data_IF_242378442420
#
_entry.id   IF_242378442420
#
_cell.length_a   1.000
_cell.length_b   1.000
_cell.length_c   1.000
_cell.angle_alpha   90.00
_cell.angle_beta   90.00
_cell.angle_gamma   90.00
#
_symmetry.space_group_name_H-M   'P 1'
#
loop_
_entity.id
_entity.type
_entity.pdbx_description
1 polymer ?
#
# COMPACT_ATOMS: atom_id res chain seq x y z
N UNK A 1 -1.39 16.09 9.95
CA UNK A 1 -1.20 15.67 8.62
C UNK A 1 -2.62 14.72 8.08
N UNK A 2 -3.27 15.08 7.29
CA UNK A 2 -4.06 14.08 6.69
C UNK A 2 -3.25 12.82 6.33
N UNK A 3 -3.89 11.68 5.95
CA UNK A 3 -3.87 10.57 5.20
C UNK A 3 -3.57 10.85 3.64
N UNK A 4 -4.18 11.21 3.05
CA UNK A 4 -3.83 12.10 1.91
C UNK A 4 -2.85 12.88 1.63
N UNK A 5 -2.30 14.07 2.66
CA UNK A 5 -1.27 14.19 2.54
C UNK A 5 -0.11 13.32 2.36
N UNK A 6 0.12 12.46 2.63
CA UNK A 6 1.24 11.57 3.33
C UNK A 6 1.31 10.51 1.75
N UNK A 7 -0.17 9.98 0.70
CA UNK A 7 -0.09 9.38 0.05
C UNK A 7 0.48 10.29 -1.07
N UNK A 8 -0.07 11.70 -0.67
CA UNK A 8 1.16 12.12 -2.36
C UNK A 8 1.63 12.85 -1.77
N UNK A 9 2.71 12.85 -1.13
CA UNK A 9 4.67 12.53 -0.76
C UNK A 9 4.53 11.51 -1.05
N UNK A 10 4.20 10.72 -1.09
CA UNK A 10 4.49 9.11 -1.53
C UNK A 10 4.44 8.58 -3.18
N UNK A 11 3.29 9.63 -3.93
CA UNK A 11 3.11 9.67 -5.16
C UNK A 11 4.38 10.35 -5.94
N UNK A 12 4.86 11.69 -4.74
CA UNK A 12 5.72 12.51 -6.02
C UNK A 12 6.79 11.68 -6.05
N UNK A 13 7.27 10.36 -4.81
CA UNK A 13 8.48 9.55 -4.98
C UNK A 13 8.52 8.87 -6.32
N UNK A 14 7.25 8.40 -5.67
CA UNK A 14 7.02 6.70 -6.95
C UNK A 14 5.25 7.41 -7.65
N UNK A 15 4.99 8.22 -8.66
CA UNK A 15 4.02 8.10 -9.27
C UNK A 15 3.21 7.54 -9.96
N UNK A 16 2.15 6.97 -9.62
CA UNK A 16 1.15 6.00 -10.33
C UNK A 16 1.09 5.47 -11.89
N UNK A 17 1.64 6.67 -12.91
CA UNK A 17 1.71 6.51 -14.25
C UNK A 17 2.92 5.17 -14.39
N UNK A 18 3.61 5.06 -13.15
CA UNK A 18 4.89 4.32 -13.46
C UNK A 18 4.34 2.68 -13.36
N UNK A 19 3.77 2.37 -12.67
CA UNK A 19 3.09 1.09 -12.69
C UNK A 19 2.93 0.39 -14.20
N UNK A 20 3.15 -0.97 -13.61
CA UNK A 20 2.83 -1.48 -14.71
C UNK A 20 1.39 -1.63 -15.70
N UNK A 21 1.30 -2.02 -16.81
CA UNK A 21 -0.22 -2.26 -17.14
C UNK A 21 -1.07 -3.02 -16.59
N UNK A 22 -0.63 -4.25 -15.75
CA UNK A 22 -1.61 -5.12 -14.49
C UNK A 22 -1.72 -5.09 -13.69
N UNK A 23 -0.75 -3.64 -13.21
CA UNK A 23 -0.61 -3.79 -11.81
C UNK A 23 -2.13 -2.79 -10.81
N UNK A 24 -2.79 -2.93 -9.96
CA UNK A 24 -3.23 -1.80 -9.02
C UNK A 24 -2.65 -1.65 -8.15
N UNK A 25 -1.56 -0.39 -8.18
CA UNK A 25 -1.24 0.48 -6.99
C UNK A 25 -2.18 1.44 -6.83
N UNK A 26 -1.52 1.64 -5.07
CA UNK A 26 -2.54 3.05 -4.93
C UNK A 26 -3.06 2.77 -3.83
N UNK A 27 -4.40 3.60 -3.46
CA UNK A 27 -5.38 3.53 -2.43
C UNK A 27 -5.91 2.15 -2.56
N UNK A 28 -5.95 1.12 -1.82
CA UNK A 28 -6.53 -0.29 -1.70
C UNK A 28 -8.33 0.23 -0.96
N UNK A 29 -7.96 0.88 -0.01
CA UNK A 29 -9.34 0.33 0.64
C UNK A 29 -8.95 2.20 1.76
N UNK A 30 -9.94 2.51 2.25
CA UNK A 30 -10.44 3.52 2.84
C UNK A 30 -10.39 4.84 2.43
N UNK A 31 -10.85 5.88 3.46
CA UNK A 31 -11.47 6.85 3.43
C UNK A 31 -9.81 8.16 3.88
N UNK A 32 -9.59 8.92 2.25
CA UNK A 32 -8.02 9.41 3.03
C UNK A 32 -8.37 10.50 3.45
N UNK A 33 -9.56 11.29 4.13
CA UNK A 33 -9.71 12.53 4.54
C UNK A 33 -9.30 12.22 6.36
N UNK A 34 -8.86 11.30 6.98
CA UNK A 34 -8.79 11.29 8.04
C UNK A 34 -7.48 12.00 8.46
N UNK A 35 -6.86 12.22 10.12
CA UNK A 35 -5.65 13.00 10.13
C UNK A 35 -5.15 11.20 10.23
N UNK A 36 -3.70 11.15 10.21
CA UNK A 36 -2.75 10.31 9.84
C UNK A 36 -2.26 10.08 11.63
N UNK A 37 -2.55 8.58 12.21
CA UNK A 37 -2.23 8.58 13.63
C UNK A 37 -0.69 7.79 13.53
N UNK A 38 -0.57 7.16 12.30
CA UNK A 38 0.97 6.03 12.04
C UNK A 38 0.58 5.20 10.77
N UNK A 39 1.21 4.72 10.67
CA UNK A 39 1.57 4.07 9.39
C UNK A 39 2.62 2.65 9.11
N UNK A 40 2.13 1.58 9.07
CA UNK A 40 2.38 0.27 9.78
C UNK A 40 2.65 0.00 7.99
N UNK A 41 4.19 -0.28 7.86
CA UNK A 41 4.55 -0.90 6.77
C UNK A 41 5.13 -2.14 6.13
N UNK A 42 4.81 -2.77 5.42
CA UNK A 42 4.67 -4.40 5.23
C UNK A 42 4.83 -5.13 3.21
N UNK A 43 5.49 -6.08 3.30
CA UNK A 43 5.01 -6.35 2.13
C UNK A 43 3.95 -6.77 1.70
N UNK A 44 2.99 -7.84 2.16
CA UNK A 44 1.99 -7.87 2.25
C UNK A 44 1.09 -7.59 3.31
N UNK A 45 0.07 -7.36 3.04
CA UNK A 45 -1.43 -7.13 3.72
C UNK A 45 -1.91 -8.38 4.19
N UNK A 46 -1.91 -8.93 5.54
CA UNK A 46 -2.67 -9.87 6.11
C UNK A 46 -3.77 -9.46 6.86
N UNK A 47 -4.06 -10.47 7.86
CA UNK A 47 -4.70 -10.35 8.54
C UNK A 47 -4.47 -10.01 9.97
N UNK A 48 -3.10 -10.65 10.22
CA UNK A 48 -2.31 -10.28 11.81
C UNK A 48 -1.37 -9.06 11.32
N UNK A 49 -1.54 -8.17 9.89
CA UNK A 49 -0.68 -6.75 9.60
C UNK A 49 -1.83 -6.20 10.37
N UNK A 50 -3.47 -6.49 9.71
CA UNK A 50 -3.94 -5.19 9.98
C UNK A 50 -4.24 -5.65 11.95
N UNK A 51 -4.43 -6.56 12.49
CA UNK A 51 -4.05 -6.65 13.93
C UNK A 51 -3.51 -6.20 13.99
N UNK A 52 -2.51 -5.57 13.45
CA UNK A 52 -0.83 -4.92 14.44
C UNK A 52 -1.02 -3.77 14.33
N UNK A 53 -1.57 -3.18 13.54
CA UNK A 53 -2.18 -1.87 13.15
C UNK A 53 -3.36 -1.27 13.92
N UNK A 54 -4.15 -2.23 14.67
CA UNK A 54 -5.54 -1.98 15.48
C UNK A 54 -4.85 -1.67 16.74
N UNK A 55 -3.97 -2.61 17.15
CA UNK A 55 -3.36 -2.98 18.32
C UNK A 55 -2.66 -1.50 18.40
N UNK A 56 -1.80 -1.00 17.37
CA UNK A 56 -1.00 0.13 17.59
C UNK A 56 -1.45 1.39 17.65
N UNK A 57 -2.97 1.70 16.95
CA UNK A 57 -3.71 2.67 16.58
C UNK A 57 -3.63 3.35 15.62
N UNK A 58 -2.91 2.56 14.61
CA UNK A 58 -2.19 3.23 13.06
C UNK A 58 -3.77 2.95 12.34
N UNK A 59 -3.83 4.06 11.40
CA UNK A 59 -4.73 4.02 10.60
C UNK A 59 -4.31 4.21 9.27
N UNK A 60 -3.15 3.45 8.93
CA UNK A 60 -2.43 3.95 7.75
C UNK A 60 -1.52 2.47 7.35
N UNK A 61 -1.85 1.59 6.22
CA UNK A 61 -0.62 0.47 6.23
C UNK A 61 -0.46 0.88 4.65
N UNK A 62 0.94 0.88 4.58
CA UNK A 62 1.46 0.38 3.00
C UNK A 62 2.01 -0.53 2.89
N UNK A 63 1.63 -1.05 2.05
CA UNK A 63 2.15 -2.17 1.24
C UNK A 63 2.85 -1.97 -0.02
N UNK A 64 3.96 -2.95 -0.09
CA UNK A 64 4.63 -3.27 -1.47
C UNK A 64 3.56 -4.08 -2.08
N UNK A 65 2.89 -5.27 -1.80
CA UNK A 65 1.93 -6.17 -2.85
C UNK A 65 0.51 -5.62 -2.88
N UNK A 66 -0.62 -5.30 -3.75
CA UNK A 66 -1.35 -4.67 -3.52
C UNK A 66 -2.73 -5.66 -2.65
N UNK A 67 -3.14 -5.21 -1.94
CA UNK A 67 -3.97 -6.16 -1.15
C UNK A 67 -5.45 -6.63 -2.15
N UNK A 68 -5.63 -6.08 -3.35
CA UNK A 68 -6.70 -5.94 -3.96
C UNK A 68 -5.97 -6.32 -5.07
N UNK A 69 -5.77 -7.57 -6.31
CA UNK A 69 -5.65 -7.33 -6.98
C UNK A 69 -6.59 -7.70 -8.47
N UNK A 70 -7.39 -7.93 -8.26
CA UNK A 70 -8.99 -8.24 -8.86
C UNK A 70 -10.11 -7.60 -8.51
N UNK A 71 -11.09 -7.27 -9.17
CA UNK A 71 -11.79 -7.31 -8.51
C UNK A 71 -13.32 -7.92 -8.23
N UNK A 72 -14.07 -7.34 -7.33
CA UNK A 72 -14.76 -8.57 -6.42
C UNK A 72 -16.39 -7.57 -6.40
N UNK A 73 -17.11 -8.74 -6.39
CA UNK A 73 -18.42 -8.51 -6.80
C UNK A 73 -19.09 -8.81 -5.77
N UNK A 74 -18.49 -9.05 -4.67
CA UNK A 74 -19.17 -9.43 -3.19
C UNK A 74 -18.01 -9.35 -2.28
N UNK A 75 -18.81 -8.70 -1.12
CA UNK A 75 -17.51 -9.10 0.31
C UNK A 75 -18.29 -9.55 1.36
N UNK A 76 -17.81 -10.92 1.48
CA UNK A 76 -18.61 -12.01 2.76
C UNK A 76 -17.51 -12.40 3.33
N UNK A 77 -16.21 -12.53 2.88
CA UNK A 77 -14.96 -12.94 4.10
C UNK A 77 -14.84 -14.38 3.87
N UNK A 78 -15.05 -14.68 2.28
CA UNK A 78 -14.91 -15.59 1.82
C UNK A 78 -12.95 -16.58 1.96
N UNK A 79 -12.16 -15.59 1.60
CA UNK A 79 -11.07 -15.79 1.84
C UNK A 79 -10.44 -14.31 2.65
N UNK A 80 -8.90 -14.68 2.61
CA UNK A 80 -8.52 -13.70 3.81
C UNK A 80 -8.20 -12.36 3.15
N UNK A 81 -8.34 -11.73 1.65
CA UNK A 81 -8.31 -10.90 1.03
C UNK A 81 -9.89 -9.88 1.19
N UNK A 82 -10.85 -10.65 1.14
CA UNK A 82 -12.30 -9.86 1.89
C UNK A 82 -12.08 -9.64 3.09
N UNK A 83 -11.73 -10.59 4.06
CA UNK A 83 -11.56 -10.40 5.04
C UNK A 83 -10.62 -9.36 6.11
N UNK A 84 -9.72 -8.93 5.19
CA UNK A 84 -8.59 -7.79 5.43
C UNK A 84 -9.49 -6.62 4.84
N UNK A 85 -9.85 -6.61 3.99
CA UNK A 85 -10.73 -5.50 3.29
C UNK A 85 -11.59 -5.32 3.93
N UNK A 86 -12.66 -6.37 4.84
CA UNK A 86 -13.73 -5.98 5.91
C UNK A 86 -13.44 -5.23 6.82
N UNK A 87 -12.24 -5.54 7.24
CA UNK A 87 -11.43 -5.72 8.97
C UNK A 87 -11.08 -3.80 8.62
N UNK A 88 -10.20 -3.98 7.49
CA UNK A 88 -9.74 -2.70 7.68
C UNK A 88 -10.96 -1.21 7.76
N UNK A 89 -11.74 -1.34 6.59
CA UNK A 89 -12.77 -0.72 6.68
C UNK A 89 -13.41 -0.62 7.94
N UNK A 90 -13.76 -1.72 8.95
CA UNK A 90 -14.65 -1.64 10.07
C UNK A 90 -13.77 -1.06 11.07
N UNK A 91 -12.54 -0.72 10.50
CA UNK A 91 -11.58 -0.11 11.63
C UNK A 91 -11.02 0.94 11.05
N UNK A 92 -11.55 1.38 10.09
CA UNK A 92 -11.18 2.98 9.88
C UNK A 92 -9.79 2.94 9.07
N UNK A 93 -8.95 2.02 8.84
CA UNK A 93 -7.68 1.69 8.17
C UNK A 93 -7.65 2.14 6.79
N UNK A 94 -6.52 3.01 6.28
CA UNK A 94 -6.26 3.06 4.65
C UNK A 94 -5.27 2.02 4.36
N UNK A 95 -5.68 1.45 3.41
CA UNK A 95 -4.89 0.29 2.91
C UNK A 95 -3.78 1.12 1.49
N UNK A 96 -2.74 1.26 1.38
CA UNK A 96 -2.17 1.79 0.30
C UNK A 96 -0.75 1.14 -0.40
N UNK A 97 -0.72 0.54 -1.55
CA UNK A 97 -0.17 -0.12 -2.63
C UNK A 97 0.97 0.43 -2.51
N UNK A 98 2.33 0.21 -3.01
CA UNK A 98 3.94 0.70 -3.87
C UNK A 98 4.04 -0.03 -4.46
N UNK A 99 3.71 -0.91 -5.61
CA UNK A 99 4.39 -2.19 -6.12
C UNK A 99 5.09 -1.56 -7.28
N UNK A 100 4.51 -1.79 -8.71
CA UNK A 100 5.39 -1.71 -9.73
C UNK A 100 5.93 -0.08 -10.03
N UNK A 101 5.08 0.78 -9.66
CA UNK A 101 5.20 2.44 -9.43
C UNK A 101 6.37 2.50 -8.82
N UNK A 102 6.66 1.74 -7.03
CA UNK A 102 8.01 1.53 -6.45
C UNK A 102 9.08 1.12 -7.36
N UNK A 103 9.34 0.03 -7.73
CA UNK A 103 10.07 -0.80 -8.50
C UNK A 103 10.65 0.19 -9.78
N UNK A 104 9.49 1.03 -10.23
CA UNK A 104 10.30 1.69 -11.68
C UNK A 104 10.36 3.36 -11.11
N UNK A 105 10.25 3.65 -9.68
CA UNK A 105 10.90 4.56 -9.31
C UNK A 105 12.17 5.04 -9.36
N UNK A 106 12.86 6.28 -9.68
CA UNK A 106 14.07 6.66 -9.68
C UNK A 106 14.36 6.42 -8.26
N UNK A 107 15.26 5.81 -7.95
CA UNK A 107 15.89 5.77 -6.99
C UNK A 107 14.67 4.46 -5.64
N UNK A 108 13.99 4.01 -6.52
CA UNK A 108 12.83 3.24 -6.23
C UNK A 108 13.98 1.70 -5.81
N UNK A 109 13.12 0.38 -5.74
CA UNK A 109 13.38 -1.11 -5.40
C UNK A 109 14.80 -1.07 -6.72
N UNK A 110 14.19 -0.63 -8.11
CA UNK A 110 15.29 -1.30 -9.00
C UNK A 110 16.58 -0.66 -8.79
N UNK A 111 16.57 0.72 -8.48
CA UNK A 111 17.53 1.25 -8.11
C UNK A 111 18.48 1.02 -7.18
N UNK A 112 18.16 0.58 -6.16
CA UNK A 112 18.63 -0.61 -4.95
C UNK A 112 19.33 -1.28 -4.81
N UNK A 113 18.06 -2.13 -5.72
CA UNK A 113 19.05 -3.69 -6.22
C UNK A 113 20.04 -3.11 -6.63
N UNK A 114 20.50 -2.47 -8.17
CA UNK A 114 21.23 -2.03 -8.84
C UNK A 114 22.60 -1.47 -8.30
N UNK A 115 22.17 -0.43 -7.03
CA UNK A 115 23.33 -0.11 -6.02
C UNK A 115 23.85 -1.43 -5.46
N UNK A 116 23.33 -2.37 -5.09
CA UNK A 116 23.51 -3.02 -3.68
C UNK A 116 24.40 -4.14 -5.08
N UNK A 117 24.23 -4.08 -6.43
CA UNK A 117 25.41 -5.24 -6.80
C UNK A 117 26.53 -3.87 -7.19
N UNK A 118 26.07 -2.91 -7.39
CA UNK A 118 27.29 -2.21 -7.60
C UNK A 118 27.10 -1.58 -9.25
N UNK A 119 26.28 -1.79 -9.85
CA UNK A 119 25.82 -1.78 -11.08
C UNK A 119 25.76 0.31 -11.43
N UNK A 120 26.34 0.88 -12.49
CA UNK A 120 26.28 2.54 -12.48
C UNK A 120 25.45 2.42 -14.00
N UNK A 121 25.42 3.74 -14.56
CA UNK A 121 24.54 4.08 -15.38
C UNK A 121 22.99 3.48 -15.73
N UNK A 122 21.94 3.54 -14.84
CA UNK A 122 21.23 2.78 -14.78
C UNK A 122 20.02 3.77 -15.47
#
# INVERSE_FOLDING_TARGET
MKIKELIRALEMFAPLPLQDGFDNAGVQVGLTDAEATGALLCLDVTEAVIDEAITKGYNLIVSHHPLIFKGYKSLTGRDYVERCIMKAIKNDIVVYSMHTNMDNARHGVNFKIAEKLGLTDL
#
